data_IF_564160014142
#
_entry.id   IF_564160014142
#
_cell.length_a   1.000
_cell.length_b   1.000
_cell.length_c   1.000
_cell.angle_alpha   90.00
_cell.angle_beta   90.00
_cell.angle_gamma   90.00
#
_symmetry.space_group_name_H-M   'P 1'
#
loop_
_entity.id
_entity.type
_entity.pdbx_description
1 polymer ?
#
# COMPACT_ATOMS: atom_id res chain seq x y z
N UNK A 1 1.54 8.63 -0.99
CA UNK A 1 3.14 8.61 -0.65
C UNK A 1 3.58 7.11 -1.44
N UNK A 2 2.26 5.94 -1.10
CA UNK A 2 2.15 4.66 -1.34
C UNK A 2 3.42 4.65 -2.40
N UNK A 3 3.01 5.03 -3.72
CA UNK A 3 4.23 4.80 -4.37
C UNK A 3 5.72 4.53 -4.16
N UNK A 4 6.10 5.10 -3.41
CA UNK A 4 7.40 5.81 -3.39
C UNK A 4 7.90 4.34 -1.95
N UNK A 5 6.82 3.68 -1.93
CA UNK A 5 6.32 2.01 -0.80
C UNK A 5 6.53 1.27 -1.66
N UNK A 6 5.69 1.21 -2.72
CA UNK A 6 5.86 -0.14 -3.44
C UNK A 6 7.31 -0.70 -4.44
N UNK A 7 7.37 0.92 -4.90
CA UNK A 7 8.89 0.75 -5.44
C UNK A 7 10.21 0.49 -4.73
N UNK A 8 10.00 0.71 -3.18
CA UNK A 8 10.89 0.20 -2.36
C UNK A 8 10.67 -0.75 -1.94
N UNK A 9 9.64 -1.54 -1.93
CA UNK A 9 9.63 -3.10 -1.41
C UNK A 9 9.25 -4.10 -2.66
N UNK A 10 9.28 -3.79 -3.57
CA UNK A 10 9.06 -4.54 -4.78
C UNK A 10 10.00 -4.58 -6.01
N UNK A 11 10.75 -3.13 -6.01
CA UNK A 11 11.24 -2.80 -7.43
C UNK A 11 10.43 -2.36 -8.47
N UNK A 12 9.03 -2.85 -8.60
CA UNK A 12 8.37 -2.30 -9.43
C UNK A 12 7.54 -1.09 -9.26
N UNK A 13 6.94 -0.47 -10.62
CA UNK A 13 6.45 0.80 -10.98
C UNK A 13 4.75 0.73 -9.45
N UNK A 14 4.57 1.76 -9.39
CA UNK A 14 3.25 1.62 -8.90
C UNK A 14 2.16 1.67 -9.81
N UNK A 15 2.21 2.33 -10.70
CA UNK A 15 1.31 2.34 -12.32
C UNK A 15 1.31 0.45 -12.55
N UNK A 16 2.42 -0.55 -12.56
CA UNK A 16 1.47 -1.74 -12.26
C UNK A 16 0.35 -2.46 -11.70
N UNK A 17 0.34 -1.44 -10.44
CA UNK A 17 -0.68 -2.46 -9.58
C UNK A 17 -2.11 -1.34 -10.02
N UNK A 18 -2.25 -0.58 -10.45
CA UNK A 18 -3.36 0.42 -11.04
C UNK A 18 -4.21 -0.26 -11.92
N UNK A 19 -5.68 -0.65 -11.52
CA UNK A 19 -6.89 -1.52 -12.10
C UNK A 19 -6.18 -3.10 -12.08
N UNK A 20 -5.25 -3.45 -11.38
CA UNK A 20 -4.98 -4.54 -11.17
C UNK A 20 -5.84 -5.96 -10.42
N UNK A 21 -6.42 -6.60 -11.17
CA UNK A 21 -7.67 -7.81 -10.28
C UNK A 21 -8.51 -6.99 -10.25
N UNK A 22 -9.32 -7.15 -9.18
CA UNK A 22 -10.83 -6.67 -9.07
C UNK A 22 -10.79 -5.90 -7.83
N UNK A 23 -9.26 -5.67 -6.84
CA UNK A 23 -9.42 -4.49 -5.86
C UNK A 23 -8.15 -3.49 -6.24
N UNK A 24 -7.39 -3.97 -6.77
CA UNK A 24 -6.13 -2.82 -6.66
C UNK A 24 -6.69 -1.37 -7.71
N UNK A 25 -6.91 -0.57 -7.55
CA UNK A 25 -7.31 0.97 -7.92
C UNK A 25 -8.58 1.85 -7.17
N UNK A 26 -9.29 2.62 -7.81
CA UNK A 26 -10.26 2.81 -7.05
C UNK A 26 -11.58 2.47 -7.47
N UNK A 27 -12.01 1.91 -6.22
CA UNK A 27 -13.01 1.15 -5.65
C UNK A 27 -12.61 -0.51 -5.69
N UNK A 28 -13.37 -1.68 -5.59
CA UNK A 28 -13.25 -2.59 -5.69
C UNK A 28 -14.23 -3.26 -5.11
N UNK A 29 -14.56 -4.62 -5.40
CA UNK A 29 -15.56 -5.51 -5.45
C UNK A 29 -15.25 -6.78 -5.62
N UNK A 30 -15.84 -8.15 -5.21
CA UNK A 30 -16.05 -9.41 -5.70
C UNK A 30 -14.61 -10.10 -4.96
N UNK A 31 -14.48 -11.09 -5.88
CA UNK A 31 -13.21 -12.35 -4.87
C UNK A 31 -12.61 -11.76 -5.92
N UNK A 32 -10.72 -11.72 -4.89
CA UNK A 32 -9.58 -11.30 -4.89
C UNK A 32 -9.36 -12.21 -6.22
N UNK A 33 -8.62 -12.27 -7.66
CA UNK A 33 -7.67 -13.37 -8.36
C UNK A 33 -6.51 -13.69 -8.18
N UNK A 34 -6.25 -13.30 -6.71
CA UNK A 34 -4.76 -13.67 -6.71
C UNK A 34 -4.42 -12.92 -5.35
N UNK A 35 -2.27 -13.47 -5.01
CA UNK A 35 -2.72 -12.88 -3.61
C UNK A 35 -1.97 -11.41 -3.68
N UNK A 36 -2.07 -10.76 -4.97
CA UNK A 36 -1.57 -9.29 -4.85
C UNK A 36 -3.03 -8.24 -5.07
N UNK A 37 -4.06 -9.05 -5.58
CA UNK A 37 -4.92 -8.80 -5.31
C UNK A 37 -6.02 -8.63 -3.77
N UNK A 38 -5.65 -9.43 -3.10
CA UNK A 38 -5.99 -9.96 -1.66
C UNK A 38 -5.34 -8.93 -0.97
N UNK A 39 -4.13 -7.94 -1.29
CA UNK A 39 -3.31 -7.17 -0.77
C UNK A 39 -3.86 -5.75 -0.97
N UNK A 40 -4.40 -5.95 -1.89
CA UNK A 40 -5.14 -4.40 -2.51
C UNK A 40 -7.06 -4.38 -1.29
N UNK A 41 -7.42 -5.45 -1.64
CA UNK A 41 -8.48 -6.24 -0.62
C UNK A 41 -8.18 -5.41 0.35
N UNK A 42 -7.14 -6.07 1.37
CA UNK A 42 -6.73 -5.62 2.68
C UNK A 42 -6.92 -3.97 3.20
N UNK A 43 -5.88 -3.62 1.57
CA UNK A 43 -5.70 -2.07 1.62
C UNK A 43 -7.02 -0.99 1.66
N UNK A 44 -7.93 -1.59 0.89
CA UNK A 44 -8.77 -0.17 0.66
C UNK A 44 -9.94 -0.71 2.14
N UNK A 45 -9.70 -1.88 2.88
CA UNK A 45 -10.71 -2.18 4.58
C UNK A 45 -9.92 -1.62 5.13
N UNK A 46 -8.25 -1.60 5.00
CA UNK A 46 -7.80 -0.59 6.21
C UNK A 46 -7.71 0.78 6.45
N UNK A 47 -7.95 1.38 4.50
CA UNK A 47 -8.64 2.65 4.55
C UNK A 47 -9.73 3.22 5.17
N UNK A 48 -10.47 2.38 4.81
CA UNK A 48 -12.45 2.16 5.77
C UNK A 48 -12.13 2.31 6.87
N UNK A 49 -10.99 1.47 7.99
CA UNK A 49 -11.28 1.80 8.84
C UNK A 49 -10.68 2.84 9.28
N UNK A 50 -9.75 3.88 8.84
CA UNK A 50 -9.25 5.36 9.49
C UNK A 50 -10.15 5.89 9.54
N UNK A 51 -11.79 6.03 10.20
CA UNK A 51 -12.85 6.79 10.43
C UNK A 51 -12.59 7.75 10.78
N UNK A 52 -12.67 9.22 10.12
CA UNK A 52 -12.72 10.73 10.07
C UNK A 52 -11.30 11.12 10.02
N UNK A 53 -10.68 10.77 9.10
CA UNK A 53 -9.18 11.02 7.99
C UNK A 53 -9.14 10.71 6.65
N UNK A 54 -8.76 11.45 5.53
CA UNK A 54 -8.99 11.55 4.40
C UNK A 54 -7.58 11.13 4.43
N UNK A 55 -7.39 9.61 3.56
CA UNK A 55 -5.93 9.09 3.44
C UNK A 55 -6.05 9.20 1.78
N UNK A 56 -6.46 9.97 1.28
CA UNK A 56 -6.32 10.37 -0.40
C UNK A 56 -5.45 11.63 -0.45
N UNK A 57 -5.62 12.45 0.72
CA UNK A 57 -5.10 13.70 1.10
C UNK A 57 -4.48 14.16 2.28
N UNK A 58 -4.38 13.56 3.26
CA UNK A 58 -3.70 13.51 4.22
C UNK A 58 -2.00 13.02 4.04
N UNK A 59 -0.98 13.52 3.98
CA UNK A 59 0.47 13.27 3.90
C UNK A 59 0.70 12.93 5.11
N UNK A 60 1.64 11.88 5.26
CA UNK A 60 2.09 11.04 6.62
C UNK A 60 4.04 11.35 6.34
N UNK A 61 4.42 11.41 7.74
CA UNK A 61 6.16 11.28 7.93
C UNK A 61 5.89 9.57 7.79
N UNK A 62 7.19 9.53 6.70
CA UNK A 62 7.87 7.71 6.33
C UNK A 62 9.29 8.18 6.57
N UNK A 63 9.91 7.14 6.80
CA UNK A 63 11.13 6.72 6.11
C UNK A 63 11.14 5.94 5.29
N UNK A 64 12.16 5.91 4.03
CA UNK A 64 12.36 4.51 3.37
C UNK A 64 14.39 4.76 3.35
N UNK A 65 14.39 3.38 4.11
CA UNK A 65 16.42 3.15 3.91
C UNK A 65 16.49 1.82 2.87
N UNK A 66 17.31 1.90 2.54
CA UNK A 66 18.11 1.18 1.28
C UNK A 66 17.11 1.04 0.12
N UNK A 67 17.40 0.12 -1.03
CA UNK A 67 16.64 -0.07 -1.54
C UNK A 67 15.97 -1.57 -2.09
N UNK A 68 15.47 -2.20 -3.14
CA UNK A 68 15.17 -3.51 -3.46
C UNK A 68 16.01 -4.21 -3.64
N UNK A 69 16.20 -5.35 -3.23
CA UNK A 69 15.67 -6.02 -2.48
C UNK A 69 15.86 -5.61 -0.99
N UNK A 70 16.64 -5.16 -1.08
CA UNK A 70 17.01 -4.86 1.21
C UNK A 70 16.06 -3.69 1.26
N UNK A 71 15.14 -3.02 0.83
CA UNK A 71 14.73 -1.51 1.21
C UNK A 71 13.87 -1.74 2.46
N UNK A 72 13.87 -0.97 3.44
CA UNK A 72 13.04 -1.26 4.54
C UNK A 72 12.21 0.18 4.69
N UNK A 73 10.64 0.17 4.96
CA UNK A 73 10.12 1.49 5.48
C UNK A 73 9.48 1.24 6.88
N UNK A 74 9.71 3.04 7.28
CA UNK A 74 9.52 3.18 8.88
C UNK A 74 8.54 4.17 8.70
N UNK A 75 7.10 4.16 9.52
CA UNK A 75 6.25 5.27 9.74
C UNK A 75 6.78 6.02 10.58
N UNK A 76 6.45 7.20 10.84
CA UNK A 76 7.49 7.80 12.07
C UNK A 76 6.53 8.21 13.09
N UNK A 77 5.79 7.72 13.96
CA UNK A 77 4.70 7.56 15.21
C UNK A 77 5.13 9.13 15.68
N UNK A 78 6.14 9.90 16.27
CA UNK A 78 6.73 10.85 16.50
C UNK A 78 6.07 11.92 16.19
N UNK A 79 6.22 11.95 14.25
CA UNK A 79 5.85 12.72 13.86
C UNK A 79 4.90 12.95 13.14
N UNK A 80 3.79 11.57 13.52
CA UNK A 80 2.31 11.33 12.50
C UNK A 80 1.76 11.48 13.42
N UNK A 81 0.46 12.23 13.26
CA UNK A 81 -1.00 11.85 14.17
C UNK A 81 -1.71 10.55 14.15
N UNK A 82 -3.17 10.20 14.93
CA UNK A 82 -3.61 8.83 14.39
C UNK A 82 -4.17 8.71 13.22
N UNK A 83 -4.15 9.58 12.44
CA UNK A 83 -4.68 10.02 11.04
C UNK A 83 -3.76 9.33 10.10
N UNK A 84 -2.03 10.06 10.32
CA UNK A 84 -1.25 9.77 9.17
C UNK A 84 -0.51 8.77 9.14
N UNK A 85 -0.57 8.40 10.92
CA UNK A 85 0.03 7.07 11.29
C UNK A 85 -0.72 6.19 10.97
N UNK A 86 -1.91 6.03 11.23
CA UNK A 86 -2.91 4.70 10.25
C UNK A 86 -2.65 4.52 9.17
N UNK A 87 -2.88 5.71 8.05
CA UNK A 87 -3.03 5.71 6.70
C UNK A 87 -1.55 5.34 6.43
N UNK A 88 -0.16 5.87 7.22
CA UNK A 88 1.30 5.10 6.49
C UNK A 88 1.51 3.61 6.74
N UNK A 89 0.84 3.67 7.76
CA UNK A 89 0.69 1.52 8.15
C UNK A 89 0.05 0.87 7.68
N UNK A 90 -1.10 1.48 6.52
CA UNK A 90 -1.99 0.62 5.93
C UNK A 90 -1.11 0.42 4.58
N UNK A 91 -0.77 1.81 3.97
CA UNK A 91 0.34 1.87 2.78
C UNK A 91 1.94 1.07 2.68
N UNK A 92 2.12 0.94 4.42
CA UNK A 92 3.49 0.42 4.39
C UNK A 92 3.17 -1.02 4.34
N UNK A 93 2.06 -1.47 4.86
CA UNK A 93 1.52 -2.77 4.80
C UNK A 93 0.84 -3.66 3.84
N UNK A 94 0.36 -2.46 2.59
CA UNK A 94 0.14 -3.50 1.35
C UNK A 94 1.50 -3.60 0.29
N UNK A 95 2.59 -2.58 0.44
CA UNK A 95 3.71 -2.88 -0.31
C UNK A 95 4.63 -3.62 0.38
N UNK A 96 4.68 -4.01 1.44
CA UNK A 96 5.17 -4.94 1.87
C UNK A 96 4.25 -6.70 1.66
N UNK A 97 3.52 -6.70 1.58
CA UNK A 97 2.61 -7.51 0.88
C UNK A 97 2.35 -7.80 -0.50
N UNK A 98 2.56 -6.87 -1.02
CA UNK A 98 2.91 -6.78 -2.54
C UNK A 98 4.45 -7.70 -2.66
N UNK A 99 5.13 -7.07 -2.23
CA UNK A 99 6.56 -8.14 -2.25
C UNK A 99 6.40 -9.29 -1.87
N UNK A 100 5.76 -10.37 -1.13
CA UNK A 100 5.55 -11.69 -0.74
C UNK A 100 4.73 -12.36 -1.56
N UNK A 101 3.92 -11.55 -2.65
CA UNK A 101 3.20 -12.10 -3.76
C UNK A 101 4.21 -12.19 -5.14
N UNK A 102 3.75 -12.82 -6.17
CA UNK A 102 4.02 -12.76 -7.57
C UNK A 102 2.76 -11.67 -7.95
N UNK A 103 3.57 -10.76 -8.41
CA UNK A 103 2.75 -10.17 -9.97
C UNK A 103 2.80 -10.69 -11.15
N UNK A 104 1.39 -11.00 -11.99
CA UNK A 104 0.78 -11.38 -12.51
C UNK A 104 0.59 -10.26 -13.53
N UNK A 105 1.11 -9.80 -14.84
CA UNK A 105 0.90 -9.19 -15.74
C UNK A 105 -0.72 -9.15 -16.89
N UNK A 106 -1.08 -9.96 -16.34
CA UNK A 106 -2.51 -10.96 -16.93
C UNK A 106 -3.84 -10.27 -16.31
N UNK A 107 -3.65 -9.67 -15.20
CA UNK A 107 -4.12 -9.79 -13.81
C UNK A 107 -4.59 -8.26 -14.01
#
# INVERSE_FOLDING_TARGET
>A
QFRKMIKCATGRSAWDYNRYGNWCGRGGGGTPVDGVDRCCRAHDLCWGEVKHCHPFSNLYRYRISGIYPSCSITCNAGKNDSCEQSICNCDKAAAECFARNTYNPNN
#
